data_IF_584406695354
#
_entry.id   IF_584406695354
#
_cell.length_a   1.000
_cell.length_b   1.000
_cell.length_c   1.000
_cell.angle_alpha   90.00
_cell.angle_beta   90.00
_cell.angle_gamma   90.00
#
_symmetry.space_group_name_H-M   'P 1'
#
loop_
_entity.id
_entity.type
_entity.pdbx_description
1 polymer ?
#
# COMPACT_ATOMS: atom_id res chain seq x y z
N UNK A 1 -42.19 0.88 -43.39
CA UNK A 1 -40.96 1.57 -44.22
C UNK A 1 -40.60 2.89 -43.27
N UNK A 2 -41.40 3.71 -43.05
CA UNK A 2 -41.26 5.24 -42.04
C UNK A 2 -40.19 4.30 -40.84
N UNK A 3 -40.80 3.55 -40.14
CA UNK A 3 -40.28 3.32 -39.09
C UNK A 3 -38.60 2.53 -39.19
N UNK A 4 -38.38 1.94 -40.12
CA UNK A 4 -37.45 1.48 -40.04
C UNK A 4 -36.15 2.57 -40.65
N UNK A 5 -36.59 4.01 -41.05
CA UNK A 5 -36.09 5.67 -41.18
C UNK A 5 -35.88 5.92 -40.09
N UNK A 6 -37.02 5.86 -39.45
CA UNK A 6 -36.61 6.32 -37.78
C UNK A 6 -35.80 5.64 -37.03
N UNK A 7 -35.64 4.49 -37.04
CA UNK A 7 -34.94 3.85 -36.22
C UNK A 7 -33.24 3.83 -36.96
N UNK A 8 -33.04 3.91 -38.15
CA UNK A 8 -31.96 4.21 -38.38
C UNK A 8 -31.36 5.56 -37.93
N UNK A 9 -32.20 6.75 -37.92
CA UNK A 9 -32.11 8.01 -37.21
C UNK A 9 -31.19 7.85 -36.47
N UNK A 10 -32.08 7.06 -35.05
CA UNK A 10 -31.64 6.94 -33.67
C UNK A 10 -30.59 6.27 -33.51
N UNK A 11 -30.12 4.95 -34.60
CA UNK A 11 -29.34 4.31 -34.44
C UNK A 11 -27.68 5.38 -34.63
N UNK A 12 -27.85 6.18 -36.04
CA UNK A 12 -27.01 7.23 -36.40
C UNK A 12 -27.06 8.39 -35.08
N UNK A 13 -27.62 8.71 -34.60
CA UNK A 13 -27.92 9.59 -33.38
C UNK A 13 -26.89 9.06 -32.26
N UNK A 14 -27.15 7.97 -31.68
CA UNK A 14 -26.42 7.20 -30.55
C UNK A 14 -25.32 6.90 -31.04
N UNK A 15 -24.34 6.37 -32.35
CA UNK A 15 -23.20 6.40 -33.01
C UNK A 15 -22.36 7.61 -32.24
N UNK A 16 -23.20 8.39 -33.20
CA UNK A 16 -22.38 9.95 -33.16
C UNK A 16 -21.99 10.42 -31.50
N UNK A 17 -23.20 9.84 -30.47
CA UNK A 17 -23.36 10.08 -29.15
C UNK A 17 -22.16 9.19 -28.68
N UNK A 18 -21.82 8.23 -29.28
CA UNK A 18 -20.82 7.05 -28.15
C UNK A 18 -19.56 7.76 -28.93
N UNK A 19 -19.72 8.21 -29.75
CA UNK A 19 -17.91 8.27 -30.85
C UNK A 19 -17.97 10.39 -29.51
N UNK A 20 -18.70 10.46 -29.61
CA UNK A 20 -18.62 12.11 -28.69
C UNK A 20 -18.00 11.46 -27.08
N UNK A 21 -18.44 10.92 -26.83
CA UNK A 21 -18.27 10.43 -25.32
C UNK A 21 -16.69 9.77 -25.46
N UNK A 22 -16.44 9.16 -26.07
CA UNK A 22 -15.14 8.45 -26.67
C UNK A 22 -14.59 9.46 -26.34
N UNK A 23 -14.02 10.26 -27.27
CA UNK A 23 -13.67 11.96 -27.44
C UNK A 23 -13.55 12.83 -26.34
N UNK A 24 -14.53 12.56 -25.71
CA UNK A 24 -13.98 13.62 -24.26
C UNK A 24 -13.66 12.88 -22.91
N UNK A 25 -13.44 10.80 -23.25
CA UNK A 25 -12.79 10.32 -22.16
C UNK A 25 -11.64 10.16 -22.50
N UNK A 26 -11.17 9.87 -23.89
CA UNK A 26 -9.83 10.16 -24.47
C UNK A 26 -9.06 11.52 -23.43
N UNK A 27 -9.82 12.72 -24.10
CA UNK A 27 -9.37 14.21 -23.53
C UNK A 27 -9.30 13.87 -22.17
N UNK A 28 -10.13 13.85 -21.58
CA UNK A 28 -10.37 13.81 -19.71
C UNK A 28 -8.83 12.70 -19.38
N UNK A 29 -8.60 11.76 -19.88
CA UNK A 29 -7.83 10.69 -19.19
C UNK A 29 -6.22 11.20 -20.08
N UNK A 30 -5.99 12.42 -20.69
CA UNK A 30 -4.87 12.55 -21.40
C UNK A 30 -4.56 14.22 -20.29
N UNK A 31 -5.87 14.51 -20.08
CA UNK A 31 -5.73 15.74 -19.10
C UNK A 31 -5.03 14.90 -18.01
N UNK A 32 -6.08 14.35 -17.61
CA UNK A 32 -5.52 13.40 -16.08
C UNK A 32 -4.19 12.95 -15.88
N UNK A 33 -3.75 12.60 -17.02
CA UNK A 33 -2.11 11.76 -17.41
C UNK A 33 -1.19 12.74 -17.20
N UNK A 34 -1.33 14.00 -18.24
CA UNK A 34 -0.55 15.29 -17.83
C UNK A 34 -0.21 15.77 -16.38
N UNK A 35 -1.67 15.99 -15.69
CA UNK A 35 -1.98 16.56 -14.59
C UNK A 35 -1.08 15.14 -13.06
N UNK A 36 -1.01 14.65 -13.67
CA UNK A 36 -0.72 13.29 -12.75
C UNK A 36 1.07 13.65 -12.92
N UNK A 37 1.70 13.67 -14.58
CA UNK A 37 2.53 13.76 -14.79
C UNK A 37 3.23 14.99 -13.74
N UNK A 38 2.67 15.94 -14.28
CA UNK A 38 3.06 16.96 -13.50
C UNK A 38 3.47 17.22 -11.65
N UNK A 39 2.54 16.52 -11.23
CA UNK A 39 2.51 16.39 -9.75
C UNK A 39 3.43 15.26 -9.33
N UNK A 40 4.00 14.61 -10.10
CA UNK A 40 4.79 13.57 -10.48
C UNK A 40 6.31 14.31 -10.30
N UNK A 41 6.41 15.43 -11.15
CA UNK A 41 7.21 16.44 -11.09
C UNK A 41 7.75 17.29 -10.06
N UNK A 42 6.62 17.49 -9.62
CA UNK A 42 6.37 18.69 -8.21
C UNK A 42 6.23 18.05 -6.86
N UNK A 43 6.36 16.77 -6.94
CA UNK A 43 6.50 15.37 -6.09
C UNK A 43 7.94 16.44 -5.11
N UNK A 44 6.97 16.81 -3.95
CA UNK A 44 7.96 16.69 -2.55
C UNK A 44 9.48 15.54 -2.20
N UNK A 45 10.52 16.44 -2.24
CA UNK A 45 11.81 15.94 -1.30
C UNK A 45 12.29 16.15 -0.99
N UNK A 46 12.25 15.79 0.79
CA UNK A 46 12.34 16.73 1.63
C UNK A 46 13.94 16.27 2.06
N UNK A 47 14.31 17.24 2.90
CA UNK A 47 16.17 17.50 2.38
C UNK A 47 16.41 17.72 1.45
N UNK A 48 18.20 17.62 1.40
CA UNK A 48 18.99 17.55 0.04
C UNK A 48 19.69 18.91 -0.30
N UNK A 49 18.98 19.58 0.94
CA UNK A 49 19.84 20.66 1.68
C UNK A 49 21.32 20.70 2.08
N UNK A 50 21.92 19.72 2.46
CA UNK A 50 22.95 19.15 3.08
C UNK A 50 22.57 18.52 4.42
N UNK A 51 23.19 18.15 5.75
CA UNK A 51 22.61 18.03 6.90
C UNK A 51 22.66 19.21 7.58
N UNK A 52 21.99 19.16 8.47
CA UNK A 52 21.48 20.12 9.58
C UNK A 52 20.27 20.07 9.65
N UNK A 53 20.07 21.12 11.33
CA UNK A 53 18.72 21.36 11.18
C UNK A 53 18.10 22.14 11.58
N UNK A 54 18.17 22.65 10.25
CA UNK A 54 17.42 24.06 9.68
C UNK A 54 15.80 23.15 9.44
N UNK A 55 14.80 24.18 9.03
CA UNK A 55 13.35 23.39 8.29
C UNK A 55 13.71 22.93 7.04
N UNK A 56 15.12 23.35 6.30
CA UNK A 56 14.61 22.85 4.71
C UNK A 56 15.94 22.16 4.93
N UNK A 57 16.25 21.29 6.03
CA UNK A 57 17.33 20.35 6.37
C UNK A 57 16.38 19.49 7.08
N UNK A 58 17.51 18.16 6.68
CA UNK A 58 17.61 17.03 7.95
C UNK A 58 18.81 16.42 8.11
N UNK A 59 19.00 15.15 9.16
CA UNK A 59 20.30 14.87 8.93
C UNK A 59 20.16 13.38 9.44
N UNK A 60 20.47 12.82 8.57
CA UNK A 60 20.16 10.61 8.94
C UNK A 60 18.79 10.56 9.41
N UNK A 61 18.10 10.53 8.34
CA UNK A 61 16.77 10.46 8.30
C UNK A 61 16.54 9.21 8.09
N UNK A 62 15.74 8.55 9.39
CA UNK A 62 15.58 6.43 9.46
C UNK A 62 14.22 6.18 8.86
N UNK A 63 13.15 6.44 9.78
CA UNK A 63 11.91 6.10 9.47
C UNK A 63 11.36 7.13 8.45
N UNK A 64 9.87 7.00 7.88
CA UNK A 64 9.38 7.43 7.04
C UNK A 64 7.86 7.35 6.63
N UNK A 65 6.42 8.07 6.86
CA UNK A 65 5.33 8.20 7.11
C UNK A 65 4.89 8.71 5.69
N UNK A 66 3.87 8.28 4.52
CA UNK A 66 2.91 9.31 4.12
C UNK A 66 1.65 9.06 4.71
N UNK A 67 0.94 9.84 4.40
CA UNK A 67 -0.52 10.32 4.89
C UNK A 67 -1.54 10.39 3.33
N UNK A 68 -2.61 10.47 3.28
CA UNK A 68 -3.70 10.34 2.36
C UNK A 68 -3.24 11.64 1.40
N UNK A 69 -2.79 13.08 2.38
CA UNK A 69 -3.13 14.20 1.45
C UNK A 69 -1.51 14.24 1.38
N UNK A 70 -0.39 13.50 1.51
CA UNK A 70 1.12 13.22 0.71
C UNK A 70 1.87 14.46 1.36
N UNK A 71 1.39 14.53 2.53
CA UNK A 71 2.30 14.85 3.53
C UNK A 71 3.55 13.70 4.06
N UNK A 72 4.36 14.62 3.60
CA UNK A 72 5.72 12.79 4.52
C UNK A 72 5.99 13.58 6.07
N UNK A 73 6.24 12.39 7.21
CA UNK A 73 6.76 12.92 7.89
C UNK A 73 7.87 11.64 8.40
N UNK A 74 8.90 12.74 8.61
CA UNK A 74 10.28 11.63 8.76
C UNK A 74 10.86 11.75 10.28
N UNK A 75 11.47 10.42 10.40
CA UNK A 75 12.14 10.64 11.64
C UNK A 75 13.76 11.47 11.04
N UNK A 76 13.98 12.46 12.01
CA UNK A 76 14.86 13.04 11.30
C UNK A 76 16.19 12.52 12.63
N UNK A 77 16.66 11.66 12.50
CA UNK A 77 17.47 11.25 13.96
C UNK A 77 18.20 11.44 14.39
N UNK A 78 19.39 12.46 13.81
CA UNK A 78 20.51 13.01 14.31
C UNK A 78 20.16 13.96 14.92
N UNK A 79 18.93 14.86 14.34
CA UNK A 79 18.37 16.10 15.21
C UNK A 79 17.17 15.68 15.92
N UNK A 80 16.95 14.49 16.60
CA UNK A 80 16.16 14.11 17.53
C UNK A 80 14.51 14.45 17.27
N UNK A 81 13.77 14.50 16.26
CA UNK A 81 12.94 15.08 15.99
C UNK A 81 12.13 14.25 15.27
N UNK A 82 10.73 15.20 14.66
CA UNK A 82 10.01 14.28 13.58
C UNK A 82 10.03 15.54 12.70
N UNK A 83 10.25 15.09 11.44
CA UNK A 83 9.38 16.93 10.94
C UNK A 83 8.35 16.12 10.17
N UNK A 84 7.05 17.32 10.14
CA UNK A 84 6.13 17.15 8.98
C UNK A 84 6.81 17.83 7.88
N UNK A 85 6.50 17.30 6.12
CA UNK A 85 6.56 18.36 5.19
C UNK A 85 5.53 17.91 4.44
N UNK A 86 4.39 19.26 4.44
CA UNK A 86 3.48 19.17 3.13
C UNK A 86 3.60 18.98 1.80
N UNK A 87 2.77 18.46 0.95
CA UNK A 87 3.20 18.31 -0.72
C UNK A 87 3.48 19.95 -0.96
N UNK A 88 4.10 20.20 -1.69
CA UNK A 88 4.92 21.12 -2.70
C UNK A 88 5.16 21.99 -1.67
N UNK A 89 5.73 21.60 -0.64
CA UNK A 89 6.30 23.08 0.99
C UNK A 89 7.90 22.20 0.86
N UNK A 90 8.79 23.87 0.87
CA UNK A 90 9.89 23.63 0.88
C UNK A 90 10.92 23.78 1.99
N UNK A 91 10.03 23.68 2.83
CA UNK A 91 10.61 23.79 4.26
C UNK A 91 9.51 22.78 5.01
N UNK A 92 10.14 21.98 6.03
CA UNK A 92 9.29 20.96 6.72
C UNK A 92 9.10 22.14 8.08
N UNK A 93 8.46 21.28 8.78
CA UNK A 93 7.67 21.76 10.58
C UNK A 93 8.42 20.38 11.38
N UNK A 94 9.18 20.94 12.77
CA UNK A 94 8.97 20.02 13.45
C UNK A 94 7.87 19.69 14.07
N UNK A 95 7.00 18.39 14.65
CA UNK A 95 5.80 18.65 15.16
C UNK A 95 6.31 17.24 16.76
N UNK A 96 7.29 16.53 16.61
CA UNK A 96 7.91 16.08 17.79
C UNK A 96 9.25 16.30 18.16
N UNK A 97 9.65 16.55 19.32
CA UNK A 97 10.97 16.15 19.86
C UNK A 97 11.80 18.01 19.71
N UNK A 98 11.00 18.87 19.98
CA UNK A 98 11.20 20.28 19.42
C UNK A 98 11.94 20.93 20.70
N UNK A 99 12.92 20.10 21.47
CA UNK A 99 13.64 20.66 22.55
C UNK A 99 15.21 19.70 22.14
N UNK A 100 15.94 20.37 22.77
CA UNK A 100 17.35 19.51 22.54
C UNK A 100 17.53 18.00 23.00
N UNK A 101 18.43 17.22 22.51
CA UNK A 101 17.93 15.51 23.02
C UNK A 101 18.10 15.42 24.61
N UNK A 102 17.22 14.37 25.00
CA UNK A 102 16.88 14.10 26.27
C UNK A 102 15.65 13.38 26.19
N UNK A 103 15.56 12.93 27.19
CA UNK A 103 14.61 11.72 27.98
C UNK A 103 13.31 12.25 28.65
N UNK A 104 12.84 13.98 28.37
CA UNK A 104 11.44 14.35 29.24
C UNK A 104 10.58 14.00 28.21
N UNK A 105 8.87 14.12 28.60
CA UNK A 105 8.13 14.28 27.59
C UNK A 105 8.00 14.96 26.22
N UNK A 106 8.43 15.68 26.68
CA UNK A 106 8.80 16.49 24.78
C UNK A 106 10.15 16.49 24.19
N UNK A 107 11.05 15.68 24.49
CA UNK A 107 12.17 15.45 23.99
C UNK A 107 12.62 14.54 23.36
N UNK A 108 12.58 13.74 22.70
CA UNK A 108 13.37 12.54 22.12
C UNK A 108 14.58 12.58 21.61
N UNK A 109 15.14 11.29 21.62
CA UNK A 109 16.53 10.62 21.29
C UNK A 109 16.53 9.76 20.41
N UNK A 110 17.18 10.43 18.62
CA UNK A 110 17.35 9.52 18.25
C UNK A 110 16.50 8.45 17.61
N UNK A 111 15.37 9.17 17.17
CA UNK A 111 13.99 8.64 16.47
C UNK A 111 14.16 7.96 15.45
N UNK A 112 13.78 6.33 15.54
CA UNK A 112 14.35 5.31 14.06
C UNK A 112 13.16 5.07 13.29
N UNK A 113 11.97 5.42 14.01
CA UNK A 113 10.86 5.13 13.04
C UNK A 113 9.53 5.89 13.91
N UNK A 114 8.55 6.10 12.77
CA UNK A 114 7.13 6.13 13.08
C UNK A 114 5.97 5.99 12.06
N UNK A 115 4.64 5.98 12.92
CA UNK A 115 3.41 5.24 12.19
C UNK A 115 2.51 6.60 13.28
N UNK A 116 1.27 6.52 11.98
CA UNK A 116 0.08 7.53 12.52
C UNK A 116 -0.71 5.93 12.85
N UNK A 117 -1.28 6.79 14.22
CA UNK A 117 -2.32 5.74 14.56
C UNK A 117 -3.91 6.46 14.37
N UNK A 118 -4.58 5.88 13.57
CA UNK A 118 -5.86 6.67 12.81
C UNK A 118 -7.14 6.71 14.38
N UNK A 119 -6.91 6.06 15.47
CA UNK A 119 -7.52 5.92 16.83
C UNK A 119 -7.37 6.72 17.57
N UNK A 120 -5.91 7.00 18.28
CA UNK A 120 -5.06 7.82 18.58
C UNK A 120 -5.11 9.37 18.33
N UNK A 121 -5.63 9.29 16.89
CA UNK A 121 -4.87 10.70 16.54
C UNK A 121 -4.05 11.05 16.61
N UNK A 122 -2.98 10.04 16.78
CA UNK A 122 -1.28 10.32 16.84
C UNK A 122 -0.31 9.78 16.33
N UNK A 123 1.27 9.97 16.63
CA UNK A 123 2.14 9.81 16.17
C UNK A 123 2.76 8.69 16.96
N UNK A 124 2.82 7.60 16.74
CA UNK A 124 3.76 6.21 17.12
C UNK A 124 4.90 6.35 16.93
N UNK A 125 5.83 6.23 18.09
CA UNK A 125 7.43 6.94 17.40
C UNK A 125 8.12 6.19 17.91
N UNK A 126 9.01 5.55 17.31
CA UNK A 126 9.98 4.72 17.60
C UNK A 126 11.50 6.24 18.82
N UNK A 127 11.16 6.14 19.82
CA UNK A 127 12.16 7.40 20.78
C UNK A 127 13.52 6.12 20.85
N UNK A 128 14.31 5.86 20.27
CA UNK A 128 15.17 4.29 20.21
C UNK A 128 16.23 4.84 21.22
N UNK A 129 17.04 5.87 21.31
CA UNK A 129 18.07 6.22 22.18
C UNK A 129 17.63 6.39 23.60
N UNK A 130 15.92 6.71 23.92
CA UNK A 130 15.68 6.25 25.11
C UNK A 130 15.29 4.92 25.26
N UNK A 131 15.20 3.89 24.44
CA UNK A 131 14.57 2.76 24.68
C UNK A 131 13.09 2.55 25.18
N UNK A 132 12.72 3.41 24.19
CA UNK A 132 10.41 3.44 24.54
C UNK A 132 10.03 3.87 23.46
N UNK A 133 8.62 3.24 23.24
CA UNK A 133 7.40 4.21 21.98
C UNK A 133 7.05 5.07 22.66
N UNK A 134 7.01 5.93 21.96
CA UNK A 134 6.32 7.31 22.76
C UNK A 134 4.77 7.47 21.52
N UNK A 135 3.75 7.82 22.39
CA UNK A 135 2.72 7.87 21.36
C UNK A 135 2.50 9.66 21.35
N UNK A 136 2.80 10.51 20.34
CA UNK A 136 2.10 11.90 19.92
C UNK A 136 1.25 12.47 19.57
N UNK A 137 0.29 13.12 20.41
CA UNK A 137 -1.07 13.25 19.84
C UNK A 137 -1.04 14.32 18.94
N UNK A 138 -1.86 14.16 17.26
CA UNK A 138 -1.99 15.26 16.66
C UNK A 138 -2.60 16.46 16.88
N UNK A 139 -3.23 16.56 17.94
CA UNK A 139 -4.33 17.95 18.59
C UNK A 139 -2.94 18.78 19.70
N UNK A 140 -1.78 17.98 19.82
CA UNK A 140 -1.28 18.93 21.23
C UNK A 140 0.15 18.21 20.76
N UNK A 141 0.66 19.25 19.95
CA UNK A 141 2.49 18.67 19.57
C UNK A 141 2.91 18.98 20.87
N UNK A 142 2.88 19.24 22.14
CA UNK A 142 3.30 19.98 23.30
C UNK A 142 4.63 18.95 23.84
N UNK A 143 3.96 17.56 23.85
CA UNK A 143 4.46 16.93 24.93
C UNK A 143 3.99 15.32 24.11
N UNK A 144 4.58 13.99 23.99
CA UNK A 144 4.24 12.54 24.05
C UNK A 144 3.78 12.09 25.60
N UNK A 145 2.95 11.01 25.00
CA UNK A 145 2.97 9.67 26.23
C UNK A 145 3.74 8.63 26.77
N UNK A 146 4.65 7.89 26.79
CA UNK A 146 5.28 6.77 26.71
C UNK A 146 4.07 5.62 26.72
N UNK A 147 3.97 4.82 25.40
CA UNK A 147 3.28 3.64 25.87
C UNK A 147 3.94 2.45 25.85
N UNK A 148 5.47 2.14 25.53
CA UNK A 148 6.09 1.17 25.62
C UNK A 148 7.66 1.74 26.64
N UNK A 149 8.43 0.94 27.19
CA UNK A 149 9.28 1.09 27.99
C UNK A 149 10.52 0.07 27.91
N UNK A 150 11.67 -0.15 28.00
CA UNK A 150 12.73 -0.51 27.85
C UNK A 150 12.58 -1.74 26.63
N UNK A 151 12.71 -1.00 25.88
CA UNK A 151 12.61 -1.38 24.47
C UNK A 151 13.60 -0.41 23.65
N UNK A 152 14.70 -1.55 22.93
CA UNK A 152 15.74 -1.00 21.46
C UNK A 152 14.99 -0.40 20.69
N UNK A 153 13.58 -0.21 20.25
CA UNK A 153 12.78 -0.01 19.28
C UNK A 153 13.57 0.49 17.76
N UNK A 154 13.77 -0.22 16.89
CA UNK A 154 14.30 0.50 15.55
C UNK A 154 13.20 0.52 14.74
N UNK A 155 12.16 -0.31 14.31
CA UNK A 155 11.16 0.28 13.50
C UNK A 155 9.76 -0.68 13.96
N UNK A 156 8.73 -0.03 12.80
CA UNK A 156 7.34 -0.58 14.45
C UNK A 156 6.50 -0.57 12.69
N UNK A 157 5.25 -1.18 12.96
CA UNK A 157 4.13 -1.20 12.46
C UNK A 157 3.09 -1.61 12.98
N UNK A 158 1.58 -1.11 12.49
CA UNK A 158 0.65 -1.61 13.64
C UNK A 158 -0.27 -2.48 12.26
N UNK A 159 -0.52 -3.20 12.36
CA UNK A 159 -1.78 -4.60 11.63
C UNK A 159 -3.06 -3.51 11.66
N UNK A 160 -4.24 -3.84 10.43
CA UNK A 160 -5.20 -3.58 10.32
C UNK A 160 -6.20 -4.21 11.49
N UNK A 161 -5.77 -4.82 12.80
CA UNK A 161 -6.84 -5.59 13.70
C UNK A 161 -5.71 -4.35 15.54
N UNK A 162 -5.84 -3.40 14.52
CA UNK A 162 -4.80 -2.84 16.00
C UNK A 162 -4.11 -3.10 16.70
N UNK A 163 -3.00 -4.02 16.18
CA UNK A 163 -1.45 -4.88 17.14
C UNK A 163 -0.70 -3.93 16.88
N UNK A 164 0.38 -3.76 17.58
CA UNK A 164 1.20 -3.03 17.46
C UNK A 164 2.73 -3.87 17.40
N UNK A 165 3.62 -3.99 16.40
CA UNK A 165 4.76 -4.54 16.65
C UNK A 165 5.91 -3.81 16.35
N UNK A 166 6.67 -4.01 17.23
CA UNK A 166 8.27 -3.77 17.77
C UNK A 166 8.96 -4.28 17.47
N UNK A 167 10.07 -3.87 16.45
CA UNK A 167 11.41 -5.18 16.32
C UNK A 167 12.47 -4.34 17.58
N UNK A 168 12.78 -5.18 18.51
CA UNK A 168 13.75 -4.86 19.74
C UNK A 168 15.42 -5.44 19.48
N UNK A 169 15.81 -4.59 18.74
CA UNK A 169 17.43 -5.21 18.66
C UNK A 169 18.28 -5.30 19.60
N UNK A 170 18.16 -5.26 21.22
CA UNK A 170 18.62 -5.76 22.02
C UNK A 170 18.14 -6.70 22.49
N UNK A 171 17.03 -7.56 22.07
CA UNK A 171 16.70 -8.60 22.23
C UNK A 171 16.79 -9.71 21.39
N UNK A 172 17.27 -9.11 20.04
CA UNK A 172 17.30 -9.83 18.74
C UNK A 172 15.75 -10.17 18.41
N UNK A 173 14.75 -9.57 19.00
CA UNK A 173 13.22 -9.99 18.78
C UNK A 173 12.20 -8.86 18.21
N UNK A 174 11.15 -9.39 17.60
CA UNK A 174 10.22 -8.67 17.30
C UNK A 174 8.73 -9.22 18.27
N UNK A 175 8.36 -8.14 19.19
CA UNK A 175 7.12 -7.79 20.32
C UNK A 175 6.15 -7.20 19.52
N UNK A 176 4.85 -7.93 19.78
CA UNK A 176 3.52 -7.80 19.29
C UNK A 176 2.86 -7.20 20.97
N UNK A 177 1.72 -6.26 21.12
CA UNK A 177 0.95 -5.71 21.53
C UNK A 177 -0.14 -5.49 21.31
N UNK A 178 -1.59 -5.80 21.81
CA UNK A 178 -2.62 -5.31 21.64
C UNK A 178 -2.67 -3.80 22.43
N UNK A 179 -3.53 -3.08 21.93
CA UNK A 179 -4.10 -1.82 22.67
C UNK A 179 -4.38 -2.43 24.08
N UNK A 180 -3.97 -1.42 24.93
CA UNK A 180 -4.30 -1.98 26.89
C UNK A 180 -2.72 -2.79 27.06
N UNK A 181 -2.23 -3.62 26.37
CA UNK A 181 -1.73 -4.97 27.19
C UNK A 181 -0.44 -3.87 27.46
N UNK A 182 0.14 -4.30 28.64
CA UNK A 182 1.29 -3.55 28.80
C UNK A 182 2.66 -4.92 29.26
N UNK A 183 2.51 -6.21 28.78
CA UNK A 183 3.29 -7.11 28.28
C UNK A 183 2.98 -7.39 27.14
N UNK A 184 4.33 -7.37 26.18
CA UNK A 184 4.48 -7.96 24.71
C UNK A 184 4.44 -9.41 24.59
N UNK A 185 4.38 -9.91 23.42
CA UNK A 185 4.35 -11.01 22.88
C UNK A 185 5.27 -11.16 21.96
N UNK A 186 6.55 -12.43 22.28
CA UNK A 186 7.54 -11.84 21.27
C UNK A 186 6.75 -12.94 20.40
N UNK A 187 6.96 -12.42 19.12
CA UNK A 187 6.63 -13.12 18.10
C UNK A 187 7.30 -13.17 16.94
N UNK A 188 9.17 -12.99 16.74
CA UNK A 188 9.54 -13.17 16.19
C UNK A 188 11.20 -12.95 17.00
N UNK A 189 11.94 -14.49 16.81
CA UNK A 189 13.32 -14.27 17.45
C UNK A 189 12.97 -14.76 18.86
N UNK A 190 13.84 -14.25 19.71
CA UNK A 190 13.84 -14.23 21.49
C UNK A 190 14.40 -15.82 21.70
N UNK A 191 15.02 -16.47 20.83
CA UNK A 191 15.56 -17.64 20.93
C UNK A 191 17.33 -17.61 20.92
N UNK A 192 17.44 -16.38 21.37
CA UNK A 192 19.13 -15.95 21.28
C UNK A 192 19.54 -15.14 20.08
N UNK A 193 20.68 -14.65 19.81
CA UNK A 193 21.25 -14.24 19.24
C UNK A 193 21.69 -15.54 17.83
N UNK A 194 21.19 -15.39 16.58
CA UNK A 194 22.10 -16.58 15.74
C UNK A 194 21.12 -16.07 14.11
N UNK A 195 21.23 -17.45 13.50
CA UNK A 195 20.73 -17.54 11.95
C UNK A 195 20.11 -18.24 11.92
N UNK A 196 19.32 -19.54 12.77
CA UNK A 196 18.75 -20.15 12.63
C UNK A 196 17.06 -19.67 12.25
N UNK A 197 16.05 -20.43 12.14
CA UNK A 197 14.52 -20.21 11.35
C UNK A 197 13.49 -19.11 12.65
N UNK A 198 14.28 -19.51 13.54
CA UNK A 198 13.27 -18.98 15.21
C UNK A 198 14.53 -18.43 15.52
N UNK A 199 15.55 -17.82 15.15
CA UNK A 199 16.55 -16.81 15.77
C UNK A 199 16.45 -15.69 14.67
N UNK A 200 17.07 -14.45 15.71
CA UNK A 200 17.29 -12.72 14.99
C UNK A 200 18.45 -12.32 14.99
N UNK A 201 19.04 -11.60 14.68
CA UNK A 201 20.32 -10.99 14.36
C UNK A 201 20.68 -9.43 14.25
N UNK A 202 20.06 -8.75 15.26
CA UNK A 202 19.96 -7.22 14.95
C UNK A 202 18.49 -7.06 14.42
N UNK A 203 17.32 -7.11 14.38
CA UNK A 203 16.32 -6.77 13.57
C UNK A 203 16.14 -5.58 13.26
N UNK A 204 15.96 -5.00 12.51
CA UNK A 204 15.32 -3.64 12.59
C UNK A 204 14.44 -2.99 11.92
N UNK A 205 13.95 -3.54 10.74
CA UNK A 205 12.61 -3.36 10.51
C UNK A 205 11.68 -4.24 10.28
N UNK A 206 10.35 -4.20 10.40
CA UNK A 206 9.32 -5.08 10.61
C UNK A 206 7.97 -3.95 9.72
N UNK A 207 7.51 -5.27 9.06
CA UNK A 207 6.22 -5.26 8.18
C UNK A 207 5.25 -6.22 8.32
N UNK A 208 3.93 -5.94 8.56
CA UNK A 208 3.10 -6.78 8.47
C UNK A 208 1.85 -6.80 7.49
N UNK A 209 1.91 -8.24 6.54
CA UNK A 209 1.21 -8.19 5.35
C UNK A 209 -0.38 -8.32 6.08
N UNK A 210 -1.76 -8.30 5.14
CA UNK A 210 -3.24 -8.50 5.46
C UNK A 210 -3.37 -9.98 5.61
N UNK A 211 -2.56 -10.85 5.43
CA UNK A 211 -2.66 -12.44 6.22
C UNK A 211 -1.73 -12.37 7.46
N UNK A 212 -1.58 -11.35 8.02
CA UNK A 212 -1.11 -10.96 9.39
C UNK A 212 0.12 -11.62 9.25
N UNK A 213 0.75 -12.14 8.34
CA UNK A 213 2.19 -12.38 8.35
C UNK A 213 3.24 -11.37 8.33
N UNK A 214 4.49 -11.71 9.37
CA UNK A 214 5.57 -10.49 9.93
C UNK A 214 6.66 -10.49 8.84
N UNK A 215 7.06 -9.55 8.21
CA UNK A 215 8.19 -9.66 8.04
C UNK A 215 9.15 -8.85 8.33
N UNK A 216 10.61 -9.21 8.46
CA UNK A 216 11.44 -8.93 9.50
C UNK A 216 12.91 -8.86 8.68
N UNK A 217 13.56 -7.33 8.62
CA UNK A 217 14.57 -6.89 8.30
C UNK A 217 15.62 -7.88 9.58
N UNK A 218 16.25 -8.96 9.07
CA UNK A 218 17.15 -9.67 10.05
C UNK A 218 18.65 -8.90 9.35
N UNK A 219 18.93 -8.02 9.81
CA UNK A 219 20.23 -7.48 9.48
C UNK A 219 21.48 -7.37 9.05
N UNK A 220 22.26 -7.94 10.76
CA UNK A 220 23.03 -9.09 10.50
C UNK A 220 23.42 -10.22 10.57
N UNK A 221 21.92 -10.55 9.68
CA UNK A 221 22.09 -12.55 9.15
C UNK A 221 21.97 -11.77 7.55
N UNK A 222 22.16 -10.72 6.90
CA UNK A 222 21.67 -10.83 5.70
C UNK A 222 20.73 -10.79 5.05
N UNK A 223 19.29 -10.72 5.86
CA UNK A 223 18.22 -11.52 5.20
C UNK A 223 17.31 -10.87 5.47
N UNK A 224 15.88 -11.43 4.64
CA UNK A 224 14.31 -11.14 5.40
C UNK A 224 13.96 -12.30 5.32
N UNK A 225 13.29 -12.52 6.62
CA UNK A 225 12.28 -13.18 7.66
C UNK A 225 10.82 -13.04 7.16
N UNK A 226 10.17 -14.05 6.71
CA UNK A 226 8.58 -13.86 6.66
C UNK A 226 8.44 -15.24 8.10
N UNK A 227 7.24 -14.36 8.84
CA UNK A 227 6.59 -15.79 9.83
C UNK A 227 5.20 -15.49 10.26
N UNK A 228 4.76 -16.65 9.35
CA UNK A 228 3.02 -16.47 9.25
C UNK A 228 2.41 -16.91 10.81
N UNK A 229 1.55 -16.17 11.25
CA UNK A 229 0.87 -16.19 12.60
C UNK A 229 0.82 -17.76 12.97
N UNK A 230 0.96 -17.88 14.18
CA UNK A 230 0.98 -19.64 14.37
C UNK A 230 2.24 -20.15 14.66
N UNK A 231 2.92 -19.54 13.31
CA UNK A 231 4.41 -20.70 13.08
C UNK A 231 5.75 -20.44 14.29
N UNK A 232 5.99 -21.69 14.18
CA UNK A 232 7.34 -21.96 15.07
C UNK A 232 8.74 -21.32 14.39
N UNK A 233 8.50 -21.14 13.42
CA UNK A 233 9.99 -20.99 12.97
C UNK A 233 9.70 -19.87 12.07
N UNK A 234 10.58 -18.69 11.11
CA UNK A 234 10.34 -17.99 9.63
C UNK A 234 10.61 -18.92 8.69
N UNK A 235 10.74 -18.61 7.41
CA UNK A 235 11.17 -18.94 6.10
C UNK A 235 11.88 -17.21 5.67
N UNK A 236 12.85 -17.90 5.14
CA UNK A 236 13.64 -16.58 4.28
C UNK A 236 12.91 -16.51 2.94
N UNK A 237 12.66 -15.05 3.12
CA UNK A 237 11.91 -14.43 1.72
C UNK A 237 12.60 -13.89 0.66
N UNK A 238 13.97 -13.15 1.08
CA UNK A 238 14.69 -12.49 0.69
C UNK A 238 15.95 -12.35 0.66
N UNK A 239 17.29 -12.54 0.19
CA UNK A 239 18.49 -12.98 0.73
C UNK A 239 19.02 -14.17 1.08
N UNK A 240 19.53 -14.45 2.25
CA UNK A 240 20.02 -15.57 2.81
C UNK A 240 20.62 -16.46 2.45
N UNK A 241 21.81 -15.95 1.37
CA UNK A 241 22.54 -16.17 0.57
C UNK A 241 24.18 -15.71 1.24
N UNK A 242 24.26 -15.46 2.19
CA UNK A 242 25.46 -14.72 3.01
C UNK A 242 25.68 -12.84 2.40
N UNK A 243 26.52 -12.75 3.09
CA UNK A 243 26.50 -11.35 2.44
C UNK A 243 26.95 -11.05 0.65
N UNK A 244 26.43 -10.04 0.23
CA UNK A 244 26.99 -10.06 -1.11
C UNK A 244 26.08 -8.96 -2.30
N UNK A 245 26.67 -8.80 -3.62
CA UNK A 245 25.89 -7.99 -4.39
C UNK A 245 24.83 -9.08 -4.87
N UNK A 246 25.18 -9.98 -5.39
CA UNK A 246 24.62 -10.94 -6.50
C UNK A 246 22.67 -10.80 -6.55
N UNK A 247 21.97 -10.72 -7.18
CA UNK A 247 20.59 -10.87 -7.05
C UNK A 247 20.01 -11.84 -5.77
N UNK A 248 20.74 -13.04 -5.28
CA UNK A 248 19.94 -13.80 -4.34
C UNK A 248 20.21 -13.37 -3.26
N UNK A 249 21.44 -12.18 -2.88
CA UNK A 249 21.62 -11.82 -1.63
C UNK A 249 21.42 -9.96 -1.26
N UNK A 250 21.78 -9.88 -0.10
CA UNK A 250 21.49 -8.49 0.49
C UNK A 250 22.94 -8.39 1.20
N UNK A 251 23.14 -7.44 1.82
CA UNK A 251 24.06 -6.69 2.86
C UNK A 251 23.36 -6.19 3.73
N UNK A 252 23.21 -6.16 5.01
CA UNK A 252 22.62 -5.40 5.94
C UNK A 252 21.14 -4.92 5.81
N UNK A 253 20.16 -5.63 5.42
CA UNK A 253 19.15 -4.72 4.96
C UNK A 253 18.48 -4.30 6.07
N UNK A 254 17.97 -2.67 5.69
CA UNK A 254 17.40 -2.01 6.99
C UNK A 254 15.49 -1.74 6.64
N UNK A 255 15.88 -2.01 5.48
CA UNK A 255 13.82 -1.48 5.24
C UNK A 255 13.26 -2.63 4.53
N UNK A 256 11.92 -3.07 5.39
CA UNK A 256 11.12 -3.80 3.86
C UNK A 256 9.10 -3.24 4.40
N UNK A 257 8.94 -3.43 2.95
CA UNK A 257 7.50 -3.70 2.58
C UNK A 257 7.11 -4.48 2.07
N UNK A 258 5.68 -4.72 2.21
CA UNK A 258 5.42 -5.88 1.28
C UNK A 258 4.03 -5.43 0.38
N UNK A 259 4.07 -5.64 -0.65
CA UNK A 259 2.59 -5.14 -1.68
C UNK A 259 1.34 -5.90 -1.36
N UNK A 260 0.49 -6.56 -1.83
CA UNK A 260 -0.69 -6.94 -1.82
C UNK A 260 -0.69 -8.33 -2.67
N UNK A 261 0.09 -8.14 -3.62
CA UNK A 261 0.87 -9.39 -4.37
C UNK A 261 1.75 -10.17 -3.81
N UNK A 262 1.94 -9.58 -2.16
CA UNK A 262 3.20 -10.51 -1.69
C UNK A 262 4.75 -10.37 -2.50
N UNK A 263 4.87 -9.09 -3.40
CA UNK A 263 6.30 -8.52 -3.78
C UNK A 263 7.00 -8.02 -2.39
N UNK A 264 7.76 -8.35 -2.50
CA UNK A 264 8.39 -7.96 -0.92
C UNK A 264 10.18 -6.94 -1.75
N UNK A 265 9.65 -5.62 -0.98
CA UNK A 265 10.69 -4.37 -1.37
C UNK A 265 12.02 -4.24 -0.02
N UNK A 266 13.15 -4.35 -0.40
CA UNK A 266 14.17 -4.41 0.53
C UNK A 266 15.06 -3.26 0.48
N UNK A 267 15.42 -2.47 1.41
CA UNK A 267 16.13 -1.71 1.57
C UNK A 267 17.13 -2.42 1.81
N UNK A 268 17.92 -2.56 0.81
CA UNK A 268 19.68 -3.52 0.76
C UNK A 268 20.86 -2.35 1.27
N UNK A 269 20.11 -1.80 2.19
CA UNK A 269 20.99 -0.31 3.21
C UNK A 269 22.80 -0.97 2.56
N UNK A 270 23.49 -1.88 2.66
CA UNK A 270 24.65 -2.42 2.55
C UNK A 270 25.71 -2.65 1.14
N UNK A 271 24.48 -2.28 0.13
CA UNK A 271 24.81 -2.36 -1.46
C UNK A 271 24.43 -0.85 -1.82
N UNK A 272 23.72 -0.26 -1.13
CA UNK A 272 23.09 0.89 -1.39
C UNK A 272 22.33 0.60 -3.05
N UNK A 273 21.16 0.06 -2.83
CA UNK A 273 20.00 -0.27 -3.59
C UNK A 273 18.75 -0.52 -2.73
N UNK A 274 17.85 -0.48 -4.03
CA UNK A 274 16.20 -0.84 -3.36
C UNK A 274 16.27 -2.20 -4.26
N UNK A 275 15.87 -3.66 -3.94
CA UNK A 275 15.66 -4.42 -4.15
C UNK A 275 14.08 -5.14 -4.11
N UNK A 276 13.75 -5.69 -5.56
CA UNK A 276 12.08 -5.84 -5.61
C UNK A 276 12.29 -7.75 -5.60
N UNK A 277 11.50 -8.53 -4.36
CA UNK A 277 11.28 -10.20 -4.80
C UNK A 277 9.63 -10.07 -5.38
N UNK A 278 9.01 -10.46 -6.30
CA UNK A 278 7.72 -11.19 -6.53
C UNK A 278 7.96 -12.21 -5.58
N UNK A 279 6.33 -12.77 -5.11
CA UNK A 279 5.78 -13.29 -4.29
C UNK A 279 6.82 -14.99 -4.79
N UNK A 280 7.49 -15.49 -3.83
CA UNK A 280 8.31 -16.91 -4.69
C UNK A 280 9.35 -16.53 -5.37
N UNK A 281 9.84 -16.15 -5.74
CA UNK A 281 11.09 -15.72 -6.37
C UNK A 281 12.39 -16.37 -5.44
N UNK A 282 12.95 -16.89 -6.61
CA UNK A 282 14.75 -17.02 -6.05
C UNK A 282 15.36 -16.43 -5.95
N UNK A 283 15.19 -15.10 -6.72
CA UNK A 283 16.27 -14.09 -6.87
C UNK A 283 15.53 -12.46 -6.97
N UNK A 284 15.76 -11.52 -6.45
CA UNK A 284 15.42 -10.17 -7.01
C UNK A 284 16.02 -9.53 -7.80
N UNK A 285 15.46 -8.36 -8.29
CA UNK A 285 15.76 -7.23 -9.56
C UNK A 285 15.84 -5.94 -8.67
N UNK A 286 17.09 -5.41 -8.78
CA UNK A 286 17.64 -4.04 -8.61
C UNK A 286 16.35 -2.42 -9.36
N UNK A 287 15.35 -2.21 -8.15
CA UNK A 287 14.56 -1.35 -8.59
C UNK A 287 14.73 0.32 -8.75
N UNK A 288 15.75 0.28 -7.57
CA UNK A 288 16.49 1.91 -7.20
C UNK A 288 17.42 1.93 -6.99
N UNK A 289 18.58 3.04 -7.43
CA UNK A 289 20.03 2.85 -7.16
C UNK A 289 20.60 1.59 -7.81
N UNK A 290 21.92 1.19 -6.96
CA UNK A 290 22.72 -0.38 -7.44
C UNK A 290 24.06 0.57 -8.28
N UNK A 291 23.82 1.74 -8.51
CA UNK A 291 24.80 2.66 -9.70
C UNK A 291 26.03 2.73 -8.93
N UNK A 292 26.52 2.49 -8.26
CA UNK A 292 27.35 3.05 -6.88
C UNK A 292 26.80 3.79 -6.07
N UNK A 293 27.39 3.74 -5.01
CA UNK A 293 27.06 4.87 -3.83
C UNK A 293 26.92 6.48 -3.91
N UNK A 294 26.33 7.36 -3.51
CA UNK A 294 26.80 8.28 -4.09
C UNK A 294 25.23 9.08 -4.31
N UNK A 295 25.24 10.62 -4.53
CA UNK A 295 24.25 11.35 -4.48
C UNK A 295 23.55 11.84 -5.38
N UNK A 296 23.60 11.13 -6.69
CA UNK A 296 22.89 11.17 -7.90
C UNK A 296 21.68 10.82 -7.61
N UNK A 297 20.76 11.19 -9.09
CA UNK A 297 19.03 10.60 -8.87
C UNK A 297 19.26 9.36 -8.86
N UNK A 298 19.72 8.72 -9.38
CA UNK A 298 20.39 6.67 -9.69
C UNK A 298 21.01 6.19 -8.88
N UNK A 299 21.47 6.97 -7.80
CA UNK A 299 22.09 6.49 -6.41
C UNK A 299 21.63 6.71 -5.25
N UNK A 300 22.46 5.93 -4.16
CA UNK A 300 21.49 5.90 -2.55
C UNK A 300 22.89 6.04 -2.37
N UNK A 301 22.75 6.05 -0.85
CA UNK A 301 23.38 5.97 0.17
C UNK A 301 23.27 5.38 1.16
N UNK A 302 23.12 4.09 1.72
CA UNK A 302 22.43 3.22 2.98
C UNK A 302 21.35 3.34 3.14
N UNK A 303 20.30 3.19 1.59
CA UNK A 303 18.91 3.55 2.03
C UNK A 303 18.32 2.80 3.40
N UNK A 304 17.37 3.47 3.84
CA UNK A 304 16.31 2.56 5.80
C UNK A 304 15.25 2.44 5.32
N UNK A 305 14.04 3.79 5.47
CA UNK A 305 12.70 3.43 5.80
C UNK A 305 12.19 3.39 4.01
N UNK A 306 11.29 2.94 3.96
CA UNK A 306 10.78 2.76 2.91
C UNK A 306 8.82 3.11 2.97
N UNK A 307 8.10 3.57 2.00
CA UNK A 307 6.88 4.02 2.12
C UNK A 307 6.38 3.77 0.82
N UNK A 308 5.04 3.17 0.48
CA UNK A 308 3.97 3.70 -0.96
C UNK A 308 3.46 5.00 -0.46
N UNK A 309 3.19 5.90 -1.12
CA UNK A 309 2.40 6.81 -1.75
C UNK A 309 0.79 6.71 -2.15
N UNK A 310 -0.13 7.15 -2.31
CA UNK A 310 -1.07 6.86 -2.44
C UNK A 310 -1.09 6.71 -4.09
N UNK A 311 -0.55 7.25 -4.87
CA UNK A 311 -0.32 6.77 -6.42
C UNK A 311 0.84 5.46 -6.80
N UNK A 312 1.37 5.12 -5.57
CA UNK A 312 2.24 3.62 -5.56
C UNK A 312 3.71 4.08 -6.13
N UNK A 313 4.15 5.43 -5.92
CA UNK A 313 5.49 5.75 -5.74
C UNK A 313 5.98 5.13 -4.62
N UNK A 314 7.61 4.61 -4.50
CA UNK A 314 8.12 4.23 -3.55
C UNK A 314 9.05 5.60 -2.74
N UNK A 315 8.89 5.72 -1.79
CA UNK A 315 9.39 6.62 -0.96
C UNK A 315 10.64 6.14 -0.31
N UNK A 316 11.71 6.78 -0.82
CA UNK A 316 12.98 6.13 -0.11
C UNK A 316 13.66 6.96 1.18
N UNK A 317 14.01 6.58 2.37
CA UNK A 317 14.88 7.38 3.04
C UNK A 317 16.36 7.04 2.57
N UNK A 318 16.93 7.74 2.46
CA UNK A 318 18.64 7.56 1.43
C UNK A 318 19.21 8.52 2.99
N UNK A 319 19.56 7.87 3.94
CA UNK A 319 20.25 7.99 5.41
C UNK A 319 21.17 8.73 5.01
N UNK A 320 22.40 8.25 4.24
CA UNK A 320 24.07 9.28 4.98
C UNK A 320 23.66 10.35 3.69
N UNK A 321 22.68 10.40 2.43
CA UNK A 321 22.30 11.63 1.95
C UNK A 321 21.72 12.65 2.73
N UNK A 322 21.42 12.60 3.65
CA UNK A 322 20.24 13.14 4.35
C UNK A 322 19.13 14.18 3.72
N UNK A 323 18.55 13.01 2.56
CA UNK A 323 17.41 13.51 1.85
C UNK A 323 16.52 12.05 1.84
N UNK A 324 15.05 12.99 1.66
CA UNK A 324 14.11 11.27 1.09
C UNK A 324 13.64 12.26 -0.54
N UNK A 325 13.86 10.72 -0.89
CA UNK A 325 13.62 10.66 -2.53
C UNK A 325 11.80 9.98 -2.82
N UNK A 326 11.72 10.30 -3.52
CA UNK A 326 10.09 9.51 -4.40
C UNK A 326 10.52 9.05 -5.71
N UNK A 327 10.42 7.90 -5.77
CA UNK A 327 10.51 7.14 -7.08
C UNK A 327 9.52 6.20 -7.65
N UNK A 328 8.95 6.75 -8.91
CA UNK A 328 7.99 5.73 -9.74
C UNK A 328 8.35 4.56 -10.13
N UNK A 329 7.87 3.76 -9.74
CA UNK A 329 8.04 2.39 -9.81
C UNK A 329 7.06 1.98 -10.63
N UNK A 330 7.12 1.01 -11.58
CA UNK A 330 6.35 0.47 -12.35
C UNK A 330 5.35 -0.69 -11.39
N UNK A 331 4.67 -0.83 -10.77
CA UNK A 331 3.84 -2.16 -10.19
C UNK A 331 3.36 -2.63 -11.01
N UNK A 332 2.73 -3.44 -11.47
CA UNK A 332 1.86 -4.59 -12.48
C UNK A 332 0.49 -3.93 -11.46
N UNK A 333 -0.17 -3.42 -11.65
CA UNK A 333 -2.05 -3.50 -11.70
C UNK A 333 -2.18 -4.82 -11.71
N UNK A 334 -2.29 -6.14 -11.20
CA UNK A 334 -3.35 -7.00 -11.07
C UNK A 334 -4.82 -6.35 -10.84
N UNK A 335 -5.72 -6.18 -11.47
CA UNK A 335 -7.30 -6.61 -11.10
C UNK A 335 -7.48 -8.01 -10.57
N UNK A 336 -7.45 -8.14 -9.73
CA UNK A 336 -8.17 -9.41 -8.92
C UNK A 336 -9.82 -9.33 -9.71
N UNK A 337 -9.76 -10.01 -10.40
CA UNK A 337 -11.41 -10.37 -10.53
C UNK A 337 -11.95 -10.98 -9.30
N UNK A 338 -12.51 -9.85 -8.20
CA UNK A 338 -13.42 -11.35 -7.16
C UNK A 338 -14.46 -11.59 -7.81
N UNK A 339 -14.57 -13.10 -8.57
CA UNK A 339 -14.93 -13.70 -8.47
C UNK A 339 -16.09 -14.68 -7.76
N UNK A 340 -16.95 -13.64 -6.83
CA UNK A 340 -17.90 -13.98 -6.03
C UNK A 340 -19.41 -14.76 -6.76
N UNK A 341 -19.09 -16.14 -6.16
CA UNK A 341 -19.89 -16.85 -6.82
C UNK A 341 -21.21 -16.70 -5.45
N UNK A 342 -22.31 -16.66 -5.83
CA UNK A 342 -23.54 -16.20 -4.68
C UNK A 342 -24.44 -17.52 -5.15
N UNK A 343 -25.35 -18.31 -4.15
CA UNK A 343 -25.74 -19.15 -3.94
C UNK A 343 -26.95 -18.49 -4.29
N UNK A 344 -27.77 -18.70 -5.02
CA UNK A 344 -29.25 -18.53 -4.84
C UNK A 344 -30.16 -19.07 -4.09
N UNK A 345 -30.69 -19.20 -3.44
CA UNK A 345 -31.73 -20.44 -3.26
C UNK A 345 -33.53 -19.86 -3.52
N UNK A 346 -34.40 -20.69 -3.92
CA UNK A 346 -35.71 -20.46 -4.57
C UNK A 346 -36.85 -19.62 -4.01
N UNK A 347 -37.10 -19.44 -4.83
CA UNK A 347 -38.77 -18.04 -4.14
C UNK A 347 -39.63 -18.78 -3.23
N UNK A 348 -39.86 -18.77 -2.37
CA UNK A 348 -40.86 -18.76 -1.84
C UNK A 348 -42.22 -18.10 -1.91
N UNK A 349 -43.19 -18.62 -2.54
CA UNK A 349 -44.46 -18.01 -2.69
C UNK A 349 -45.36 -17.45 -1.84
N UNK A 350 -45.96 -15.82 -2.29
CA UNK A 350 -46.28 -15.16 -1.38
C UNK A 350 -47.77 -15.68 -0.61
N UNK A 351 -47.89 -14.93 0.40
CA UNK A 351 -49.44 -15.46 0.99
C UNK A 351 -49.79 -13.91 1.75
N UNK A 352 -50.15 -12.93 0.76
CA UNK A 352 -50.71 -12.17 0.79
C UNK A 352 -49.88 -10.46 2.07
N UNK A 353 -50.67 -9.36 1.96
CA UNK A 353 -50.19 -8.29 2.52
C UNK A 353 -50.33 -7.75 3.61
N UNK A 354 -49.19 -7.07 3.99
CA UNK A 354 -49.22 -6.18 5.01
C UNK A 354 -47.60 -5.93 5.44
N UNK A 355 -47.46 -4.81 5.08
CA UNK A 355 -46.22 -3.64 5.57
C UNK A 355 -44.86 -4.44 5.75
N UNK A 356 -43.75 -5.34 5.10
CA UNK A 356 -42.74 -5.93 5.02
C UNK A 356 -41.65 -4.91 4.40
N UNK A 357 -41.38 -3.81 5.03
CA UNK A 357 -40.07 -3.06 4.32
C UNK A 357 -38.79 -4.03 3.83
N UNK A 358 -38.94 -4.10 2.82
CA UNK A 358 -37.50 -5.09 1.79
C UNK A 358 -36.26 -4.72 1.75
N UNK A 359 -35.52 -4.74 2.50
CA UNK A 359 -34.59 -5.02 2.35
C UNK A 359 -33.61 -5.09 1.46
N UNK A 360 -33.30 -4.27 0.22
CA UNK A 360 -33.02 -4.30 -0.79
C UNK A 360 -31.53 -5.50 -0.66
N UNK A 361 -30.64 -6.25 -1.75
CA UNK A 361 -29.61 -6.66 -1.89
C UNK A 361 -28.21 -5.63 -1.83
N UNK A 362 -27.68 -5.78 -1.14
CA UNK A 362 -26.71 -4.93 -1.23
C UNK A 362 -25.18 -5.37 -1.56
N UNK A 363 -24.89 -5.01 -2.95
CA UNK A 363 -23.29 -5.81 -3.22
C UNK A 363 -22.60 -4.39 -2.88
N UNK A 364 -21.07 -5.38 -2.60
CA UNK A 364 -19.99 -4.02 -2.57
C UNK A 364 -18.58 -4.55 -3.47
N UNK A 365 -18.56 -3.53 -4.60
CA UNK A 365 -17.22 -4.16 -5.34
C UNK A 365 -16.19 -3.05 -4.76
N UNK A 366 -15.32 -3.63 -3.99
CA UNK A 366 -13.79 -2.62 -4.14
C UNK A 366 -13.07 -2.74 -4.58
N UNK A 367 -12.32 -1.77 -5.44
CA UNK A 367 -11.08 -2.07 -6.46
C UNK A 367 -9.79 -1.60 -5.60
N UNK A 368 -8.99 -2.03 -5.17
CA UNK A 368 -7.96 -2.60 -4.14
C UNK A 368 -6.39 -1.71 -5.17
N UNK A 369 -6.19 -0.97 -4.62
CA UNK A 369 -4.02 -0.77 -5.41
C UNK A 369 -3.66 -2.08 -5.27
N UNK A 370 -2.57 -1.96 -6.16
CA UNK A 370 -1.43 -3.22 -5.35
C UNK A 370 -0.89 -2.98 -4.09
N UNK A 371 -1.29 -1.92 -3.23
CA UNK A 371 -1.08 -2.27 -1.69
C UNK A 371 -2.22 -1.69 -0.66
N UNK A 372 -3.34 -2.87 -0.67
CA UNK A 372 -4.84 -3.13 -0.12
C UNK A 372 -5.70 -1.85 0.18
N UNK A 373 -4.95 -0.87 -0.82
CA UNK A 373 -6.37 0.37 -0.25
C UNK A 373 -7.28 0.71 -1.67
N UNK A 374 -8.85 0.54 -0.71
CA UNK A 374 -9.92 0.64 -1.68
C UNK A 374 -9.76 2.09 -1.99
N UNK A 375 -9.74 2.30 -3.64
CA UNK A 375 -10.18 3.43 -4.71
C UNK A 375 -11.66 3.57 -4.17
N UNK A 376 -12.75 2.93 -4.86
CA UNK A 376 -14.24 2.99 -4.98
C UNK A 376 -14.49 1.67 -4.27
N UNK A 377 -15.86 2.09 -3.19
CA UNK A 377 -16.83 1.70 -2.93
C UNK A 377 -18.13 1.63 -3.95
N UNK A 378 -18.31 0.66 -4.71
CA UNK A 378 -19.64 0.59 -5.24
C UNK A 378 -21.02 0.39 -4.63
N UNK A 379 -21.46 0.97 -4.27
CA UNK A 379 -22.91 0.61 -3.33
C UNK A 379 -24.27 0.69 -4.39
N UNK A 380 -24.38 -0.62 -5.22
CA UNK A 380 -25.75 -1.01 -5.58
C UNK A 380 -26.97 -1.43 -4.94
N UNK A 381 -28.58 -0.63 -5.32
CA UNK A 381 -29.65 -0.92 -4.89
C UNK A 381 -30.63 -1.45 -5.41
N UNK A 382 -31.36 -2.26 -5.93
CA UNK A 382 -32.17 -2.79 -6.80
C UNK A 382 -33.20 -2.08 -7.10
N UNK A 383 -33.56 -0.73 -6.33
CA UNK A 383 -34.71 0.01 -6.65
C UNK A 383 -33.99 1.44 -7.24
N UNK A 384 -33.19 1.69 -7.13
CA UNK A 384 -32.56 2.87 -8.11
C UNK A 384 -31.41 2.77 -9.20
N UNK A 385 -31.78 3.32 -10.40
CA UNK A 385 -30.84 3.08 -11.23
C UNK A 385 -29.59 4.21 -10.93
N UNK A 386 -29.17 4.27 -9.83
CA UNK A 386 -28.24 4.91 -9.33
C UNK A 386 -27.10 4.19 -8.54
N UNK A 387 -25.56 3.92 -9.18
CA UNK A 387 -24.47 3.29 -8.70
C UNK A 387 -24.05 4.77 -7.83
N UNK A 388 -23.82 4.28 -6.35
CA UNK A 388 -23.27 5.44 -5.41
C UNK A 388 -21.86 5.08 -5.82
N UNK A 389 -20.75 5.89 -5.94
CA UNK A 389 -19.19 5.73 -5.71
C UNK A 389 -18.97 6.46 -4.60
N UNK A 390 -19.07 6.05 -2.99
CA UNK A 390 -18.20 6.49 -2.09
C UNK A 390 -16.70 5.97 -2.74
N UNK A 391 -16.36 7.80 -2.31
CA UNK A 391 -14.50 8.04 -2.58
C UNK A 391 -13.96 7.92 -0.66
N UNK A 392 -13.22 7.26 0.04
CA UNK A 392 -13.26 6.91 1.26
C UNK A 392 -12.59 8.58 1.60
N UNK A 393 -12.31 9.58 0.63
CA UNK A 393 -11.48 10.51 1.03
C UNK A 393 -11.82 11.94 0.63
N UNK A 394 -13.17 11.74 -0.66
CA UNK A 394 -14.07 12.77 -0.89
C UNK A 394 -15.51 13.16 -0.95
N UNK A 395 -16.20 13.73 -1.21
CA UNK A 395 -17.40 13.81 -1.22
C UNK A 395 -18.28 12.97 -2.10
N UNK A 396 -19.03 12.53 -2.03
CA UNK A 396 -20.06 11.35 -2.79
C UNK A 396 -20.25 11.85 -4.28
N UNK A 397 -20.06 10.95 -5.32
CA UNK A 397 -20.46 11.39 -6.26
C UNK A 397 -21.70 11.07 -7.36
N UNK A 398 -23.11 11.08 -7.20
CA UNK A 398 -23.86 10.77 -7.92
C UNK A 398 -23.80 10.16 -9.31
N UNK A 399 -23.80 9.28 -9.91
CA UNK A 399 -23.87 8.76 -11.12
C UNK A 399 -25.30 8.58 -12.16
N UNK A 400 -26.11 9.33 -12.85
CA UNK A 400 -27.41 9.20 -13.45
C UNK A 400 -27.20 8.09 -14.49
N UNK A 401 -28.13 6.55 -14.49
CA UNK A 401 -27.81 5.95 -15.49
C UNK A 401 -29.03 6.27 -16.41
N UNK A 402 -29.25 6.14 -17.39
CA UNK A 402 -30.34 6.14 -18.07
C UNK A 402 -30.31 4.63 -19.30
N UNK A 403 -31.28 3.93 -19.00
CA UNK A 403 -31.80 3.07 -19.60
C UNK A 403 -30.97 2.47 -20.94
N UNK A 404 -30.01 1.77 -20.42
CA UNK A 404 -29.94 0.57 -21.21
C UNK A 404 -28.56 -0.43 -20.67
N UNK A 405 -29.09 -1.56 -19.84
CA UNK A 405 -28.43 -2.35 -19.03
C UNK A 405 -27.52 -3.01 -19.95
N UNK A 406 -26.47 -2.35 -20.01
CA UNK A 406 -24.61 -2.55 -20.74
C UNK A 406 -23.97 -2.08 -19.77
N UNK A 407 -23.07 -3.23 -19.15
CA UNK A 407 -22.04 -2.56 -18.46
C UNK A 407 -20.64 -2.61 -20.05
N UNK A 408 -20.31 -1.69 -20.38
CA UNK A 408 -18.97 -1.20 -20.81
C UNK A 408 -17.74 0.11 -19.85
N UNK A 409 -17.33 -1.07 -19.25
CA UNK A 409 -16.46 -0.45 -18.62
C UNK A 409 -14.88 -0.23 -19.10
N UNK A 410 -14.63 0.61 -20.12
CA UNK A 410 -13.53 0.47 -20.68
C UNK A 410 -12.48 0.90 -20.06
N UNK A 411 -11.46 0.54 -19.37
CA UNK A 411 -9.75 1.12 -18.73
C UNK A 411 -9.37 1.12 -19.73
N UNK A 412 -8.41 2.25 -20.45
CA UNK A 412 -7.69 2.14 -20.96
C UNK A 412 -6.28 1.55 -20.20
N UNK A 413 -5.99 0.91 -19.55
CA UNK A 413 -4.62 0.78 -19.80
C UNK A 413 -4.26 -0.93 -20.78
N UNK A 414 -2.93 -0.85 -21.69
CA UNK A 414 -3.04 -1.68 -22.16
C UNK A 414 -3.64 -3.15 -22.47
N UNK A 415 -4.77 -3.42 -22.18
CA UNK A 415 -5.03 -4.62 -22.12
C UNK A 415 -5.46 -5.09 -23.24
N UNK A 416 -5.67 -6.45 -24.10
CA UNK A 416 -6.05 -7.16 -25.05
C UNK A 416 -6.62 -8.34 -24.24
N UNK A 417 -7.76 -8.48 -24.35
CA UNK A 417 -8.86 -9.38 -24.01
C UNK A 417 -8.78 -10.77 -24.95
N UNK A 418 -7.77 -11.34 -24.80
CA UNK A 418 -7.76 -12.96 -25.05
C UNK A 418 -8.75 -13.57 -24.54
N UNK A 419 -9.61 -13.64 -24.31
CA UNK A 419 -10.38 -14.51 -24.05
C UNK A 419 -10.45 -15.94 -24.73
N UNK A 420 -9.88 -17.22 -23.95
CA UNK A 420 -10.01 -18.43 -24.68
C UNK A 420 -10.89 -19.41 -23.42
N UNK A 421 -11.88 -19.75 -23.77
CA UNK A 421 -12.80 -20.66 -22.73
C UNK A 421 -12.22 -22.05 -22.78
N UNK A 422 -11.40 -22.71 -22.26
CA UNK A 422 -11.09 -23.85 -21.33
C UNK A 422 -12.87 -24.11 -21.00
N UNK A 423 -13.21 -24.77 -21.82
CA UNK A 423 -14.69 -25.98 -21.02
C UNK A 423 -14.07 -27.28 -20.60
N UNK A 424 -14.24 -27.55 -19.10
CA UNK A 424 -14.06 -29.21 -18.89
C UNK A 424 -15.63 -28.99 -17.65
N UNK A 425 -16.38 -29.90 -18.60
CA UNK A 425 -16.78 -31.00 -18.42
C UNK A 425 -18.06 -31.01 -17.10
N UNK A 426 -19.39 -30.96 -16.50
CA UNK A 426 -20.55 -32.18 -16.38
C UNK A 426 -21.47 -31.69 -16.98
N UNK A 427 -22.14 -32.19 -17.86
CA UNK A 427 -23.37 -32.82 -17.53
C UNK A 427 -24.32 -32.92 -16.73
N UNK A 428 -25.49 -32.90 -16.20
CA UNK A 428 -26.56 -33.59 -16.78
C UNK A 428 -27.90 -32.58 -16.48
N UNK A 429 -29.24 -32.40 -17.74
CA UNK A 429 -30.25 -32.19 -18.01
C UNK A 429 -31.19 -31.27 -16.84
N UNK A 430 -32.33 -30.25 -17.20
CA UNK A 430 -33.48 -30.74 -18.25
C UNK A 430 -34.08 -29.56 -18.73
N UNK A 431 -34.55 -30.07 -20.02
CA UNK A 431 -35.25 -29.50 -21.02
C UNK A 431 -36.09 -28.77 -21.07
N UNK A 432 -36.28 -27.57 -22.36
CA UNK A 432 -37.54 -26.85 -23.01
C UNK A 432 -37.65 -25.16 -22.45
N UNK A 433 -37.06 -24.82 -23.17
CA UNK A 433 -38.01 -23.65 -24.42
C UNK A 433 -36.70 -23.27 -25.76
N UNK A 434 -36.94 -24.15 -26.95
CA UNK A 434 -37.04 -24.34 -28.41
C UNK A 434 -36.70 -22.41 -28.83
N UNK A 435 -35.45 -22.65 -29.92
CA UNK A 435 -35.32 -22.68 -31.18
C UNK A 435 -35.88 -20.88 -31.64
N UNK A 436 -34.75 -19.92 -31.99
CA UNK A 436 -34.96 -19.18 -33.36
C UNK A 436 -33.95 -19.28 -34.28
N UNK A 437 -32.79 -20.23 -34.60
CA UNK A 437 -32.32 -20.29 -36.04
C UNK A 437 -30.88 -19.80 -35.93
N UNK A 438 -30.12 -20.77 -36.11
CA UNK A 438 -28.60 -20.44 -37.15
C UNK A 438 -28.56 -21.14 -38.42
N UNK A 439 -28.41 -20.64 -38.86
CA UNK A 439 -27.57 -20.64 -40.58
C UNK A 439 -28.38 -19.76 -41.96
N UNK A 440 -27.53 -18.56 -42.04
CA UNK A 440 -27.55 -18.08 -43.56
C UNK A 440 -26.70 -16.65 -43.47
N UNK A 441 -25.57 -16.83 -43.64
CA UNK A 441 -24.73 -17.24 -44.50
C UNK A 441 -23.03 -16.87 -44.03
N UNK A 442 -22.17 -17.90 -44.44
CA UNK A 442 -20.81 -17.69 -45.28
C UNK A 442 -21.45 -17.54 -45.98
N UNK A 443 -20.42 -16.71 -47.29
CA UNK A 443 -20.15 -16.99 -48.81
C UNK A 443 -20.51 -15.48 -49.42
N UNK A 444 -19.62 -14.82 -50.27
CA UNK A 444 -19.65 -13.54 -51.01
C UNK A 444 -19.91 -11.97 -50.82
N UNK A 445 -19.59 -10.79 -50.93
CA UNK A 445 -18.03 -10.56 -51.79
C UNK A 445 -16.81 -10.28 -50.74
#
# INVERSE_FOLDING_TARGET
>A
HTDVICLRKQLQQSNETIEQLNDQLQQSSQKHQQELQKRRQDMLKPGGNGAGNRLDQISHPCGVYVDGDQTVYIADYSNDRIVEWKCGATIGQSIAGRNEPGDQMNQLKNPSDLIFDKESNGFIICDRGNNRVMLWSRQNYTCGQIILSDIECNGLIMDNQGFLYVSDTRHNSVKRWRVGEIQGTIVAGGNGQGNRLDQLNYPTYVFVDWDHSLYVSDHLNHRVMKRMEGAKEGIVVAGGRGKGTDLTQVSSPCGVIVDHLGTIYVADYGNHRIMRWPKGATEGSVIVGGNGQGQQANQLNGPTGLFFDRYGNLVVVDWDNHRVQNQTINCPIELSSINGRVIIPPPIEPSSPQDDIQIGHIWTISIINSFGKIYYKLIHTDESQLANIEFEDEPTMYLNTSLTGKWTCDIQRGITLTQEIVSSSSMLVNHRIIKTITKKLMSTN
#
